data_IF_517724709761
#
_entry.id   IF_517724709761
#
_cell.length_a   1.000
_cell.length_b   1.000
_cell.length_c   1.000
_cell.angle_alpha   90.00
_cell.angle_beta   90.00
_cell.angle_gamma   90.00
#
_symmetry.space_group_name_H-M   'P 1'
#
loop_
_entity.id
_entity.type
_entity.pdbx_description
1 polymer ?
#
# COMPACT_ATOMS: atom_id res chain seq x y z
N UNK A 1 -7.09 -8.46 23.54
CA UNK A 1 -7.59 -7.29 24.02
C UNK A 1 -6.56 -5.95 22.74
N UNK A 2 -5.41 -5.62 23.34
CA UNK A 2 -4.60 -4.77 22.40
C UNK A 2 -4.60 -4.63 21.23
N UNK A 3 -4.57 -5.90 20.58
CA UNK A 3 -4.10 -6.44 19.19
C UNK A 3 -5.40 -6.61 18.24
N UNK A 4 -6.62 -6.62 19.23
CA UNK A 4 -8.09 -6.66 18.61
C UNK A 4 -8.52 -5.49 17.89
N UNK A 5 -8.04 -4.40 18.98
CA UNK A 5 -7.91 -2.72 19.15
C UNK A 5 -7.09 -2.51 17.62
N UNK A 6 -6.08 -2.56 17.32
CA UNK A 6 -5.38 -2.54 16.37
C UNK A 6 -5.81 -2.72 15.33
N UNK A 7 -6.36 -4.28 14.78
CA UNK A 7 -6.96 -4.75 13.89
C UNK A 7 -8.13 -4.16 13.39
N UNK A 8 -9.05 -3.58 14.83
CA UNK A 8 -10.27 -2.61 14.18
C UNK A 8 -10.06 -1.77 13.78
N UNK A 9 -9.03 -0.97 14.18
CA UNK A 9 -8.48 0.45 13.75
C UNK A 9 -8.07 0.82 12.16
N UNK A 10 -7.36 -0.43 11.96
CA UNK A 10 -6.95 -0.55 10.58
C UNK A 10 -7.60 -0.57 9.72
N UNK A 11 -8.90 -1.92 9.70
CA UNK A 11 -10.34 -2.35 9.00
C UNK A 11 -11.11 -1.03 8.75
N UNK A 12 -11.25 -0.40 10.22
CA UNK A 12 -12.09 1.13 10.19
C UNK A 12 -12.04 2.05 9.14
N UNK A 13 -10.21 2.28 8.80
CA UNK A 13 -9.67 3.23 8.19
C UNK A 13 -9.65 2.77 7.11
N UNK A 14 -9.08 1.06 6.58
CA UNK A 14 -9.46 0.40 5.70
C UNK A 14 -10.89 0.98 4.49
N UNK A 15 -11.70 0.74 5.12
CA UNK A 15 -12.92 0.99 5.19
C UNK A 15 -13.72 1.86 4.94
N UNK A 16 -13.35 3.48 4.83
CA UNK A 16 -13.02 4.35 5.00
C UNK A 16 -12.29 4.37 3.09
N UNK A 17 -11.37 4.41 3.34
CA UNK A 17 -11.00 4.20 1.90
C UNK A 17 -11.23 3.32 0.38
N UNK A 18 -11.85 1.65 1.40
CA UNK A 18 -12.75 1.33 0.50
C UNK A 18 -13.84 2.18 -0.37
N UNK A 19 -14.30 3.00 0.64
CA UNK A 19 -16.13 3.61 0.36
C UNK A 19 -15.22 4.83 -0.40
N UNK A 20 -14.66 5.33 -0.70
CA UNK A 20 -14.26 6.53 -1.33
C UNK A 20 -13.80 5.72 -2.51
N UNK A 21 -12.96 4.60 -2.45
CA UNK A 21 -12.34 4.34 -3.71
C UNK A 21 -14.04 3.86 -4.79
N UNK A 22 -14.88 3.29 -4.22
CA UNK A 22 -16.05 3.47 -4.94
C UNK A 22 -16.60 4.00 -5.46
N UNK A 23 -16.61 5.28 -4.70
CA UNK A 23 -17.27 6.38 -5.36
C UNK A 23 -16.44 7.27 -6.53
N UNK A 24 -15.22 7.10 -6.34
CA UNK A 24 -14.31 7.25 -7.60
C UNK A 24 -14.90 5.98 -9.42
N UNK A 25 -14.64 4.91 -8.65
CA UNK A 25 -15.27 3.92 -9.52
C UNK A 25 -16.50 4.53 -10.24
N UNK A 26 -17.77 4.21 -9.40
CA UNK A 26 -18.97 4.76 -9.70
C UNK A 26 -19.21 6.35 -10.61
N UNK A 27 -18.75 7.42 -9.90
CA UNK A 27 -18.17 8.77 -10.66
C UNK A 27 -17.57 8.94 -11.98
N UNK A 28 -16.66 7.79 -12.13
CA UNK A 28 -15.83 7.71 -13.28
C UNK A 28 -16.64 7.03 -14.66
N UNK A 29 -17.64 6.02 -14.08
CA UNK A 29 -18.29 5.34 -15.00
C UNK A 29 -19.97 6.09 -15.23
N UNK A 30 -20.07 7.47 -14.46
CA UNK A 30 -20.91 8.31 -14.51
C UNK A 30 -20.69 9.47 -15.56
N UNK A 31 -19.19 9.92 -15.54
CA UNK A 31 -18.67 11.01 -16.04
C UNK A 31 -18.68 11.33 -17.84
N UNK A 32 -19.07 10.22 -17.84
CA UNK A 32 -18.96 10.05 -19.78
C UNK A 32 -20.27 11.33 -19.80
N UNK A 33 -21.12 11.71 -19.32
CA UNK A 33 -22.42 12.91 -19.68
C UNK A 33 -22.66 14.18 -18.92
N UNK A 34 -22.17 14.28 -17.56
CA UNK A 34 -22.03 16.19 -17.58
C UNK A 34 -21.46 16.42 -16.15
N UNK A 35 -21.36 15.39 -14.88
CA UNK A 35 -20.52 15.96 -13.48
C UNK A 35 -19.37 15.68 -13.19
N UNK A 36 -17.95 16.66 -14.27
CA UNK A 36 -16.56 16.64 -13.50
C UNK A 36 -16.83 17.41 -12.40
N UNK A 37 -17.19 17.97 -12.01
CA UNK A 37 -17.17 18.69 -10.41
C UNK A 37 -17.64 17.01 -9.44
N UNK A 38 -17.67 16.17 -9.63
CA UNK A 38 -18.30 15.39 -8.64
C UNK A 38 -17.37 13.95 -8.88
N UNK A 39 -16.59 13.52 -10.35
CA UNK A 39 -15.82 12.74 -9.67
C UNK A 39 -14.50 13.70 -9.95
N UNK A 40 -14.35 14.83 -9.52
CA UNK A 40 -13.40 16.07 -8.70
C UNK A 40 -13.06 16.03 -7.16
N UNK A 41 -14.45 16.00 -6.95
CA UNK A 41 -14.76 15.31 -5.28
C UNK A 41 -14.47 14.27 -5.12
N UNK A 42 -14.95 13.09 -5.78
CA UNK A 42 -14.80 11.50 -5.47
C UNK A 42 -13.26 11.74 -5.44
N UNK A 43 -12.45 12.00 -6.03
CA UNK A 43 -10.80 11.89 -6.34
C UNK A 43 -10.38 12.43 -5.08
N UNK A 44 -10.51 13.92 -4.91
CA UNK A 44 -10.28 14.92 -3.23
C UNK A 44 -10.60 13.60 -2.17
N UNK A 45 -11.76 13.22 -1.90
CA UNK A 45 -12.23 12.53 -0.96
C UNK A 45 -11.27 11.02 -0.65
N UNK A 46 -11.23 10.53 -1.65
CA UNK A 46 -10.47 9.30 -2.02
C UNK A 46 -8.87 9.59 -1.83
N UNK A 47 -8.13 10.93 -2.30
CA UNK A 47 -7.18 11.02 -1.82
C UNK A 47 -6.83 11.27 -0.19
N UNK A 48 -7.79 12.06 0.46
CA UNK A 48 -7.65 12.15 2.27
C UNK A 48 -7.59 10.63 2.55
N UNK A 49 -8.69 9.77 2.17
CA UNK A 49 -8.81 9.33 3.44
C UNK A 49 -7.10 7.76 2.82
N UNK A 50 -7.08 7.31 1.81
CA UNK A 50 -5.89 7.13 1.37
C UNK A 50 -4.80 7.69 2.02
N UNK A 51 -4.78 8.95 2.14
CA UNK A 51 -2.88 9.51 3.08
C UNK A 51 -3.62 9.54 4.30
N UNK A 52 -4.32 9.04 4.75
CA UNK A 52 -5.02 8.49 6.32
C UNK A 52 -5.03 7.59 6.75
N UNK A 53 -5.05 6.49 5.68
CA UNK A 53 -3.93 5.31 5.61
C UNK A 53 -2.86 4.75 5.57
N UNK A 54 -2.49 5.86 5.00
CA UNK A 54 -1.27 5.49 4.40
C UNK A 54 -0.33 6.42 5.90
N UNK A 55 -0.26 7.34 6.23
CA UNK A 55 0.09 8.09 7.41
C UNK A 55 -0.09 7.16 8.60
N UNK A 56 -1.27 6.16 8.63
CA UNK A 56 -1.48 5.08 10.13
C UNK A 56 0.02 4.16 10.36
N UNK A 57 1.20 4.61 10.98
CA UNK A 57 1.45 3.44 11.30
C UNK A 57 1.36 1.92 11.82
N UNK A 58 1.73 1.11 10.89
CA UNK A 58 1.48 -0.17 11.88
C UNK A 58 2.23 -1.03 12.13
N UNK A 59 1.91 -1.51 13.50
CA UNK A 59 2.46 -1.86 14.69
C UNK A 59 3.29 -3.12 14.45
N UNK A 60 2.95 -3.48 13.53
CA UNK A 60 4.09 -4.94 12.59
C UNK A 60 3.63 -5.10 11.71
N UNK A 61 4.85 -6.00 11.04
CA UNK A 61 5.30 -6.46 9.84
C UNK A 61 3.60 -7.03 9.30
N UNK A 62 3.06 -7.99 10.15
CA UNK A 62 1.90 -8.21 9.92
C UNK A 62 0.46 -7.27 9.16
N UNK A 63 0.31 -6.40 10.22
CA UNK A 63 -0.94 -5.19 9.74
C UNK A 63 -0.35 -4.51 8.71
N UNK A 64 1.29 -4.27 8.46
CA UNK A 64 1.90 -3.34 7.23
C UNK A 64 1.15 -4.00 5.97
N UNK A 65 1.55 -5.41 5.93
CA UNK A 65 1.32 -6.41 4.96
C UNK A 65 0.05 -6.44 4.52
N UNK A 66 -0.79 -6.29 5.17
CA UNK A 66 -2.17 -6.84 5.13
C UNK A 66 -3.12 -4.93 4.53
N UNK A 67 -2.40 -3.97 5.41
CA UNK A 67 -2.59 -2.78 5.04
C UNK A 67 -2.22 -2.24 3.27
N UNK A 68 -0.85 -2.27 3.07
CA UNK A 68 -0.34 -2.79 2.03
C UNK A 68 -0.97 -3.32 0.67
N UNK A 69 -1.39 -4.64 1.22
CA UNK A 69 -2.68 -5.31 -0.21
C UNK A 69 -3.71 -4.44 -0.03
N UNK A 70 -4.33 -4.28 0.66
CA UNK A 70 -5.75 -3.44 0.80
C UNK A 70 -5.16 -1.48 -0.48
N UNK A 71 -4.43 -1.03 0.24
CA UNK A 71 -4.25 0.04 -0.69
C UNK A 71 -3.65 0.11 -2.32
N UNK A 72 -3.09 -1.38 -2.68
CA UNK A 72 -2.93 -2.02 -4.13
C UNK A 72 -3.82 -2.31 -4.43
N UNK A 73 -4.97 -2.92 -4.34
CA UNK A 73 -5.79 -3.50 -4.72
C UNK A 73 -6.97 -2.51 -5.04
N UNK A 74 -7.36 -1.18 -4.22
CA UNK A 74 -8.09 -0.09 -4.29
C UNK A 74 -7.69 0.42 -5.24
N UNK A 75 -6.12 0.75 -5.17
CA UNK A 75 -5.31 1.91 -6.20
C UNK A 75 -5.65 1.58 -7.87
N UNK A 76 -5.53 -0.05 -7.98
CA UNK A 76 -5.18 -0.79 -9.15
C UNK A 76 -7.32 -0.71 -9.53
N UNK A 77 -7.99 -0.89 -8.84
CA UNK A 77 -9.38 -0.87 -8.79
C UNK A 77 -9.76 0.27 -9.78
N UNK A 78 -9.19 1.33 -9.28
CA UNK A 78 -9.41 2.74 -9.59
C UNK A 78 -8.82 3.28 -10.45
N UNK A 79 -7.97 2.87 -11.15
CA UNK A 79 -6.99 3.18 -11.85
C UNK A 79 -6.78 4.65 -11.63
N UNK A 80 -5.55 4.34 -10.26
CA UNK A 80 -5.43 5.62 -9.82
C UNK A 80 -3.62 4.83 -9.25
N UNK A 81 -2.62 6.19 -9.29
CA UNK A 81 -1.41 5.75 -8.75
C UNK A 81 -0.90 6.38 -7.34
N UNK A 82 0.00 6.15 -6.53
CA UNK A 82 0.24 6.72 -5.49
C UNK A 82 1.46 7.75 -6.17
N UNK A 83 1.19 9.14 -5.18
CA UNK A 83 2.31 9.86 -5.21
C UNK A 83 3.57 9.73 -4.86
N UNK A 84 4.70 10.46 -4.85
CA UNK A 84 6.22 10.19 -4.37
C UNK A 84 6.24 10.16 -2.84
N UNK A 85 5.21 11.23 -2.79
CA UNK A 85 5.42 11.14 -0.89
C UNK A 85 4.36 10.46 -0.20
N UNK A 86 3.57 9.24 -0.80
CA UNK A 86 2.67 8.43 -0.78
C UNK A 86 3.82 7.60 -0.45
N UNK A 87 4.33 7.10 -1.83
CA UNK A 87 5.91 5.73 -1.78
C UNK A 87 6.53 6.24 -0.76
N UNK A 88 7.39 7.43 -0.78
CA UNK A 88 8.43 7.52 0.71
C UNK A 88 7.72 7.02 1.95
N UNK A 89 6.33 7.52 2.22
CA UNK A 89 5.73 6.71 3.66
C UNK A 89 5.76 5.63 3.94
N UNK A 90 5.67 5.10 2.51
CA UNK A 90 5.65 3.05 2.42
C UNK A 90 6.80 2.85 2.54
N UNK A 91 7.63 3.31 2.25
CA UNK A 91 9.24 2.71 2.29
C UNK A 91 9.78 3.12 3.35
N UNK A 92 9.18 3.86 4.13
CA UNK A 92 10.13 4.18 5.64
C UNK A 92 9.17 3.80 6.54
N UNK A 93 8.18 2.99 6.29
CA UNK A 93 7.19 2.08 6.88
C UNK A 93 7.92 0.76 6.71
N UNK A 94 8.09 0.13 5.94
CA UNK A 94 8.82 -1.25 5.17
C UNK A 94 10.37 -0.83 5.70
N UNK A 95 11.22 -0.07 5.88
CA UNK A 95 12.34 0.10 6.33
C UNK A 95 12.55 -0.18 7.86
N UNK A 96 11.58 0.94 8.70
CA UNK A 96 11.15 0.25 9.66
C UNK A 96 10.92 -0.51 11.04
N UNK A 97 10.11 -1.71 10.13
CA UNK A 97 9.46 -3.05 10.05
C UNK A 97 10.79 -4.19 9.63
N UNK A 98 11.88 -3.84 9.07
CA UNK A 98 13.15 -4.19 8.65
C UNK A 98 12.97 -5.14 7.51
N UNK A 99 12.38 -4.39 6.44
CA UNK A 99 12.34 -4.76 4.83
C UNK A 99 13.45 -3.72 4.00
N UNK A 100 14.53 -4.31 4.62
CA UNK A 100 15.63 -3.22 3.60
C UNK A 100 15.54 -4.30 2.32
N UNK A 101 15.50 -3.08 1.27
CA UNK A 101 15.72 -3.54 -0.05
C UNK A 101 16.68 -4.14 -0.47
N UNK A 102 17.74 -4.08 0.37
CA UNK A 102 18.86 -5.31 -0.10
C UNK A 102 18.78 -6.57 -0.36
N UNK A 103 18.40 -7.27 -1.02
CA UNK A 103 18.41 -8.48 -1.73
C UNK A 103 19.37 -8.78 -1.47
N UNK A 104 19.79 -10.19 -0.16
CA UNK A 104 20.91 -10.80 0.33
C UNK A 104 21.90 -10.92 -0.75
N UNK A 105 23.07 -9.76 -1.14
CA UNK A 105 24.24 -10.27 -1.61
C UNK A 105 24.90 -11.43 -1.00
N UNK A 106 24.78 -11.95 0.08
CA UNK A 106 25.04 -13.13 1.17
C UNK A 106 25.08 -14.54 -0.40
N UNK A 107 23.64 -14.84 -1.05
CA UNK A 107 23.27 -15.55 -1.62
C UNK A 107 24.17 -16.16 -3.06
N UNK A 108 25.20 -14.57 -3.83
CA UNK A 108 26.01 -14.78 -4.72
C UNK A 108 27.77 -15.37 -4.24
N UNK A 109 27.98 -14.78 -3.05
CA UNK A 109 28.94 -15.25 -2.47
C UNK A 109 29.42 -17.02 -2.38
N UNK A 110 28.04 -17.47 -1.84
CA UNK A 110 28.15 -18.81 -1.64
C UNK A 110 28.11 -19.23 -2.56
N UNK A 111 27.34 -19.06 -4.12
CA UNK A 111 27.17 -19.99 -5.32
C UNK A 111 28.14 -19.72 -6.16
N UNK A 112 29.39 -18.91 -5.95
CA UNK A 112 31.27 -19.19 -6.73
C UNK A 112 32.20 -20.03 -5.38
N UNK A 113 31.00 -20.25 -4.11
CA UNK A 113 32.27 -21.18 -3.31
C UNK A 113 31.90 -22.83 -3.82
N UNK A 114 30.57 -23.21 -4.05
CA UNK A 114 30.20 -24.94 -4.36
C UNK A 114 31.06 -25.29 -5.69
N UNK A 115 31.27 -23.94 -6.68
CA UNK A 115 31.93 -24.11 -8.03
C UNK A 115 33.36 -24.26 -8.37
N UNK A 116 34.06 -24.20 -6.88
CA UNK A 116 35.55 -24.18 -6.66
C UNK A 116 35.88 -25.14 -6.22
N UNK A 117 35.27 -25.85 -5.59
CA UNK A 117 35.94 -27.05 -4.66
C UNK A 117 35.33 -28.38 -5.62
N UNK A 118 34.81 -28.50 -6.67
CA UNK A 118 35.01 -29.79 -7.27
C UNK A 118 35.75 -30.23 -8.40
N UNK A 119 37.39 -29.68 -7.87
CA UNK A 119 38.22 -30.19 -9.09
C UNK A 119 39.54 -30.69 -8.04
N UNK A 120 39.28 -31.91 -7.91
CA UNK A 120 40.27 -33.08 -7.38
C UNK A 120 40.20 -34.20 -7.54
#
# INVERSE_FOLDING_TARGET
>A
MENDNIVAEMLRRAKAHEQSTIQVIGSKKRSIGANRSDLEAALADEQTTRKELISWQAPNASIAVRKLLHLLAHVLAAELAFDDQSLAEIEAEAKRLGFDGRASSSDRSNRQRILLSGSF
#
